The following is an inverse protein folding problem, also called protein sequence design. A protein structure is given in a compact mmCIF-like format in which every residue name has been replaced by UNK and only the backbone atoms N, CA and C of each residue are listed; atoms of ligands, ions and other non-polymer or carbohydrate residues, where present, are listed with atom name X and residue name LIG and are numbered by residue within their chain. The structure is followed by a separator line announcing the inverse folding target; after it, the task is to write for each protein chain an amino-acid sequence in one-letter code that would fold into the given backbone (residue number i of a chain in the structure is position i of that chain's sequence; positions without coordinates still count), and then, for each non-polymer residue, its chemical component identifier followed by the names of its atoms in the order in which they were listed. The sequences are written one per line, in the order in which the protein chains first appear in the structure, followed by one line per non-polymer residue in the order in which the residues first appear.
data_IF_633364464235
#
_entry.id   IF_633364464235
#
_cell.length_a   1.000
_cell.length_b   1.000
_cell.length_c   1.000
_cell.angle_alpha   90.00
_cell.angle_beta   90.00
_cell.angle_gamma   90.00
#
_symmetry.space_group_name_H-M   'P 1'
#
loop_
_entity.id
_entity.type
_entity.pdbx_description
1 polymer ?
#
# COMPACT_ATOMS: atom_id res chain seq x y z
N UNK A 1 28.55 14.67 -25.69
CA UNK A 1 27.14 14.68 -26.88
C UNK A 1 26.04 14.95 -25.62
N UNK A 2 25.36 16.24 -26.65
CA UNK A 2 24.32 16.38 -25.63
C UNK A 2 23.08 15.47 -25.58
N UNK A 3 22.92 14.65 -26.73
CA UNK A 3 21.65 13.19 -26.97
C UNK A 3 22.13 12.42 -25.97
N UNK A 4 23.20 12.12 -25.95
CA UNK A 4 23.82 11.42 -24.50
C UNK A 4 23.46 11.65 -23.36
N UNK A 5 24.10 13.14 -22.58
CA UNK A 5 24.02 13.21 -21.65
C UNK A 5 21.56 13.62 -21.29
N UNK A 6 20.90 13.81 -22.38
CA UNK A 6 19.96 13.75 -22.14
C UNK A 6 19.25 12.50 -22.23
N UNK A 7 19.70 11.36 -22.79
CA UNK A 7 19.53 9.99 -22.16
C UNK A 7 19.74 9.40 -21.28
N UNK A 8 20.90 9.94 -20.86
CA UNK A 8 21.12 9.41 -19.90
C UNK A 8 21.00 10.28 -18.39
N UNK A 9 20.55 11.20 -18.80
CA UNK A 9 19.34 11.78 -17.30
C UNK A 9 17.89 11.35 -17.23
N UNK A 10 17.32 11.13 -18.82
CA UNK A 10 16.12 10.19 -18.54
C UNK A 10 16.35 8.90 -17.92
N UNK A 11 17.31 8.24 -18.47
CA UNK A 11 17.67 6.94 -17.17
C UNK A 11 17.18 7.25 -16.27
N UNK A 12 18.57 8.02 -15.60
CA UNK A 12 18.19 8.40 -14.12
C UNK A 12 17.55 8.83 -13.56
N UNK A 13 16.45 9.58 -14.20
CA UNK A 13 15.17 9.81 -13.72
C UNK A 13 14.23 8.59 -13.33
N UNK A 14 14.27 8.01 -14.61
CA UNK A 14 13.53 6.56 -14.58
C UNK A 14 13.65 5.90 -13.45
N UNK A 15 15.08 5.19 -13.33
CA UNK A 15 15.73 4.33 -12.61
C UNK A 15 14.85 4.58 -11.27
N UNK A 16 14.83 6.25 -10.95
CA UNK A 16 14.32 6.87 -9.33
C UNK A 16 13.17 6.63 -9.29
N UNK A 17 12.28 7.13 -10.30
CA UNK A 17 10.75 7.21 -9.82
C UNK A 17 10.33 5.95 -10.37
N UNK A 18 10.47 4.84 -10.60
CA UNK A 18 10.20 3.54 -10.63
C UNK A 18 10.92 2.48 -9.98
N UNK A 19 10.02 1.50 -9.64
CA UNK A 19 10.69 0.23 -8.92
C UNK A 19 11.11 -0.46 -9.98
N UNK A 20 12.24 -1.00 -9.91
CA UNK A 20 12.97 -1.90 -11.32
C UNK A 20 12.16 -3.29 -11.11
N UNK A 21 11.34 -3.72 -10.45
CA UNK A 21 11.13 -5.47 -10.38
C UNK A 21 9.36 -4.89 -11.11
N UNK A 22 8.29 -3.64 -10.54
CA UNK A 22 7.14 -4.31 -10.76
C UNK A 22 6.87 -2.94 -11.84
N UNK A 23 7.71 -1.65 -12.03
CA UNK A 23 7.31 -0.74 -12.64
C UNK A 23 6.55 -0.01 -12.20
N UNK A 24 5.92 -0.06 -11.12
CA UNK A 24 4.99 1.06 -10.41
C UNK A 24 6.20 1.78 -9.86
N UNK A 25 5.70 3.69 -9.40
CA UNK A 25 6.42 4.29 -8.98
C UNK A 25 7.16 3.53 -7.24
N UNK A 26 8.19 4.09 -7.12
CA UNK A 26 9.24 4.38 -5.85
C UNK A 26 8.90 4.51 -5.02
N UNK A 27 8.97 4.12 -3.86
CA UNK A 27 8.47 4.96 -2.71
C UNK A 27 9.07 6.33 -2.72
N UNK A 28 10.14 6.85 -3.22
CA UNK A 28 11.14 8.30 -3.33
C UNK A 28 10.00 9.15 -4.22
N UNK A 29 9.31 8.54 -5.57
CA UNK A 29 8.36 9.00 -6.21
C UNK A 29 6.58 8.89 -5.66
N UNK A 30 6.26 7.94 -5.23
CA UNK A 30 5.07 8.31 -4.91
C UNK A 30 4.96 9.53 -3.52
N UNK A 31 6.08 9.42 -2.70
CA UNK A 31 5.40 10.91 -1.68
C UNK A 31 5.82 12.20 -2.55
N UNK A 32 7.00 12.06 -3.04
CA UNK A 32 7.04 13.42 -3.86
C UNK A 32 5.60 13.88 -4.67
N UNK A 33 5.31 12.80 -5.68
CA UNK A 33 3.85 13.21 -6.38
C UNK A 33 2.82 13.37 -5.34
N UNK A 34 2.15 12.24 -4.36
CA UNK A 34 1.49 12.77 -3.24
C UNK A 34 1.79 14.14 -2.99
N UNK A 35 2.70 14.49 -2.37
CA UNK A 35 2.89 15.92 -1.73
C UNK A 35 2.78 16.99 -2.64
N UNK A 36 3.07 17.21 -4.09
CA UNK A 36 2.41 17.81 -4.91
C UNK A 36 1.31 18.03 -4.95
N UNK A 37 0.30 16.64 -4.73
CA UNK A 37 -0.73 17.21 -5.08
C UNK A 37 -2.06 17.66 -4.06
N UNK A 38 -1.07 17.06 -2.40
CA UNK A 38 -1.95 18.01 -1.11
C UNK A 38 -1.60 19.36 -0.87
N UNK A 39 -0.85 19.88 -2.05
CA UNK A 39 -0.37 21.31 -1.77
C UNK A 39 -1.37 22.02 -2.61
N UNK A 40 -2.24 21.09 -3.53
CA UNK A 40 -3.39 21.34 -3.78
C UNK A 40 -4.22 21.19 -3.82
N UNK A 41 -5.35 21.32 -2.76
CA UNK A 41 -6.31 21.00 -2.04
C UNK A 41 -7.61 20.74 -2.70
N UNK A 42 -7.46 21.81 -3.76
CA UNK A 42 -9.00 21.38 -4.62
C UNK A 42 -9.17 20.43 -5.61
N UNK A 43 -7.49 19.34 -5.70
CA UNK A 43 -7.48 18.03 -6.37
C UNK A 43 -7.79 17.36 -6.06
N UNK A 44 -7.50 17.34 -4.74
CA UNK A 44 -7.75 15.95 -4.16
C UNK A 44 -9.44 15.86 -3.51
N UNK A 45 -9.96 16.86 -3.25
CA UNK A 45 -11.42 16.97 -2.96
C UNK A 45 -11.98 15.48 -1.91
N UNK A 46 -12.21 14.42 -2.53
CA UNK A 46 -12.41 13.30 -1.31
C UNK A 46 -11.26 12.42 -2.20
N UNK A 47 -10.74 11.63 -1.33
CA UNK A 47 -9.52 11.07 -1.38
C UNK A 47 -9.09 10.22 -0.58
N UNK A 48 -8.42 9.20 -1.17
CA UNK A 48 -7.96 7.68 -0.03
C UNK A 48 -6.66 7.28 0.12
N UNK A 49 -6.08 7.08 1.25
CA UNK A 49 -4.38 5.85 0.85
C UNK A 49 -5.13 4.80 1.58
N UNK A 50 -4.55 4.08 0.49
CA UNK A 50 -4.32 2.70 0.96
C UNK A 50 -3.16 2.40 1.01
N UNK A 51 -2.99 1.29 2.55
CA UNK A 51 -1.84 0.27 2.52
C UNK A 51 -1.73 -0.76 2.34
N UNK A 52 -1.03 -1.61 1.53
CA UNK A 52 -1.33 -3.25 1.16
C UNK A 52 0.19 -3.60 1.63
N UNK A 53 -0.48 -4.73 1.94
CA UNK A 53 0.59 -6.16 2.06
C UNK A 53 0.55 -7.76 1.55
N UNK A 54 1.52 -7.77 1.01
CA UNK A 54 0.86 -8.99 0.02
C UNK A 54 1.42 -10.19 0.98
N UNK A 55 0.02 -11.34 0.98
CA UNK A 55 0.04 -12.31 1.73
C UNK A 55 0.96 -13.45 1.20
N UNK A 56 1.42 -14.21 1.72
CA UNK A 56 2.27 -15.32 1.80
C UNK A 56 3.21 -15.10 0.54
N UNK A 57 3.88 -14.02 0.62
CA UNK A 57 5.26 -13.95 -0.34
C UNK A 57 6.45 -14.49 0.26
N UNK A 58 6.36 -14.58 1.52
CA UNK A 58 7.74 -15.47 2.17
C UNK A 58 7.57 -17.15 1.99
N UNK A 59 5.95 -17.10 2.26
CA UNK A 59 6.00 -18.88 1.59
C UNK A 59 5.96 -19.31 0.76
N UNK A 60 6.37 -18.40 -0.60
CA UNK A 60 6.34 -18.63 -2.15
C UNK A 60 7.65 -18.86 -1.98
N UNK A 61 8.39 -17.74 -1.73
CA UNK A 61 9.99 -17.61 -1.79
C UNK A 61 10.34 -18.87 -0.65
N UNK A 62 9.99 -19.46 0.15
CA UNK A 62 10.82 -20.16 0.66
C UNK A 62 10.53 -21.85 -0.06
N UNK A 63 9.21 -22.10 -0.45
CA UNK A 63 8.88 -22.96 -1.02
C UNK A 63 9.41 -23.38 -2.89
N UNK A 64 9.18 -22.36 -3.50
CA UNK A 64 9.61 -21.83 -4.61
C UNK A 64 10.62 -21.41 -5.44
N UNK A 65 11.11 -20.44 -4.40
CA UNK A 65 12.26 -19.37 -4.43
C UNK A 65 12.01 -18.28 -4.82
N UNK A 66 13.23 -17.45 -4.83
CA UNK A 66 12.97 -15.55 -4.90
C UNK A 66 12.13 -15.62 -6.36
N UNK A 67 12.99 -16.12 -7.90
CA UNK A 67 12.41 -16.13 -8.96
C UNK A 67 10.89 -15.85 -9.11
N UNK A 68 10.27 -17.09 -7.96
CA UNK A 68 8.70 -16.98 -8.04
C UNK A 68 7.96 -15.96 -7.24
N UNK A 69 8.88 -15.56 -6.34
CA UNK A 69 8.24 -14.45 -5.17
C UNK A 69 8.20 -12.98 -6.74
N UNK A 70 9.10 -12.89 -7.33
CA UNK A 70 9.06 -11.90 -8.50
C UNK A 70 8.11 -11.65 -8.98
N UNK A 71 8.04 -13.57 -9.55
CA UNK A 71 6.58 -13.48 -10.95
C UNK A 71 5.27 -12.65 -9.72
N UNK A 72 5.04 -13.29 -8.66
CA UNK A 72 3.81 -12.96 -7.45
C UNK A 72 3.87 -11.63 -7.33
N UNK A 73 5.12 -10.69 -7.14
CA UNK A 73 5.20 -9.50 -6.80
C UNK A 73 4.87 -8.69 -8.29
N UNK A 74 5.27 -9.09 -9.80
CA UNK A 74 4.79 -8.75 -10.83
C UNK A 74 3.55 -8.69 -10.62
N UNK A 75 2.96 -9.59 -10.98
CA UNK A 75 1.65 -10.06 -11.58
C UNK A 75 0.27 -9.48 -10.34
N UNK A 76 1.21 -9.21 -8.99
CA UNK A 76 0.43 -8.19 -7.64
C UNK A 76 -0.08 -6.64 -8.12
N UNK A 77 1.37 -6.01 -8.20
CA UNK A 77 1.70 -5.28 -9.15
C UNK A 77 0.76 -4.55 -10.65
N UNK A 78 0.74 -5.51 -11.83
CA UNK A 78 -0.32 -5.34 -12.76
C UNK A 78 -1.59 -5.66 -12.43
N UNK A 79 -1.95 -5.87 -11.56
CA UNK A 79 -2.96 -6.69 -11.06
C UNK A 79 -3.71 -5.11 -10.36
N UNK A 80 -3.12 -4.51 -9.27
CA UNK A 80 -2.91 -3.37 -8.62
C UNK A 80 -3.46 -2.03 -9.54
N UNK A 81 -2.45 -1.96 -10.72
CA UNK A 81 -2.47 -1.11 -11.26
C UNK A 81 -3.78 -0.92 -12.87
N UNK A 82 -4.17 -2.54 -12.98
CA UNK A 82 -5.08 -1.99 -13.97
C UNK A 82 -6.21 -2.25 -13.42
N UNK A 83 -6.79 -2.62 -11.82
CA UNK A 83 -8.00 -2.58 -11.42
C UNK A 83 -7.84 -1.21 -10.74
N UNK A 84 -7.15 -0.59 -10.59
CA UNK A 84 -7.14 1.06 -10.24
C UNK A 84 -7.80 1.76 -11.28
N UNK A 85 -8.49 2.83 -10.65
CA UNK A 85 -9.09 3.89 -11.62
C UNK A 85 -7.91 4.67 -12.45
N UNK A 86 -8.57 4.74 -13.49
CA UNK A 86 -7.96 6.08 -13.89
C UNK A 86 -6.69 7.52 -13.17
N UNK A 87 -5.61 8.03 -12.85
CA UNK A 87 -4.90 8.79 -11.92
C UNK A 87 -4.91 8.54 -10.93
N UNK A 88 -4.78 6.85 -10.60
CA UNK A 88 -4.81 6.64 -8.82
C UNK A 88 -2.62 6.18 -8.36
N UNK A 89 -2.29 7.16 -8.19
CA UNK A 89 -1.01 6.94 -7.94
C UNK A 89 -1.07 5.60 -7.24
N UNK A 90 0.01 4.50 -7.59
CA UNK A 90 0.14 2.86 -7.61
C UNK A 90 1.63 3.38 -7.08
N UNK A 91 2.12 2.18 -6.07
CA UNK A 91 3.56 2.06 -6.19
C UNK A 91 4.12 1.39 -5.26
N UNK A 92 4.84 0.81 -5.22
CA UNK A 92 5.70 -0.20 -4.12
C UNK A 92 6.57 0.66 -3.23
N UNK A 93 6.04 0.37 -1.93
CA UNK A 93 6.90 0.52 -1.01
C UNK A 93 8.30 0.09 -0.57
N UNK A 94 7.89 -1.09 -0.39
CA UNK A 94 9.39 -1.96 0.43
C UNK A 94 8.75 -3.45 -0.23
N UNK A 95 9.80 -4.63 -0.22
CA UNK A 95 9.08 -5.96 -0.10
C UNK A 95 8.05 -6.42 -0.65
N UNK A 96 6.87 -6.98 -0.29
CA UNK A 96 5.76 -6.71 0.00
C UNK A 96 4.67 -5.99 -0.39
N UNK A 97 5.11 -4.58 0.48
CA UNK A 97 4.30 -3.61 0.35
C UNK A 97 3.91 -2.82 -0.49
N UNK A 98 2.37 -2.46 -0.91
CA UNK A 98 2.61 -1.11 -2.03
C UNK A 98 1.64 -0.02 -1.11
N UNK A 99 1.25 0.84 -2.08
CA UNK A 99 0.76 2.37 -1.48
C UNK A 99 -0.22 2.64 -2.77
N UNK A 100 -1.73 3.03 -2.45
CA UNK A 100 -2.44 3.63 -3.82
C UNK A 100 -2.93 4.66 -3.03
N UNK A 101 -3.06 5.95 -3.98
CA UNK A 101 -3.43 7.32 -3.39
C UNK A 101 -4.49 7.51 -4.38
N UNK A 102 -5.85 7.13 -4.01
CA UNK A 102 -6.81 7.32 -4.91
C UNK A 102 -7.28 8.91 -5.00
N UNK A 103 -7.62 10.03 -5.87
CA UNK A 103 -8.25 11.59 -5.39
C UNK A 103 -8.96 12.09 -6.67
N UNK A 104 -9.39 12.89 -6.21
CA UNK A 104 -10.18 14.01 -7.14
C UNK A 104 -11.70 13.70 -7.01
N UNK A 105 -12.05 12.80 -6.15
CA UNK A 105 -13.62 12.48 -6.18
C UNK A 105 -14.43 13.11 -5.97
N UNK A 106 -15.70 13.39 -6.48
CA UNK A 106 -16.63 14.49 -5.58
C UNK A 106 -17.41 13.82 -4.43
N UNK A 107 -17.93 12.27 -4.04
CA UNK A 107 -18.17 11.49 -3.09
C UNK A 107 -17.32 10.57 -2.66
N UNK A 108 -17.04 10.72 -1.07
CA UNK A 108 -16.73 8.99 -0.64
C UNK A 108 -17.22 7.94 -1.19
N UNK A 109 -18.70 8.35 -1.20
CA UNK A 109 -19.16 6.57 -1.58
C UNK A 109 -19.10 6.17 -3.14
N UNK A 110 -18.51 7.24 -4.30
CA UNK A 110 -18.26 6.86 -5.51
C UNK A 110 -16.51 6.23 -5.24
N UNK A 111 -15.94 6.64 -4.52
CA UNK A 111 -14.37 6.53 -4.29
C UNK A 111 -14.50 4.96 -3.61
N UNK A 112 -15.58 5.02 -2.05
CA UNK A 112 -15.21 3.49 -1.87
C UNK A 112 -16.18 2.50 -2.79
N UNK A 113 -16.97 2.48 -3.45
CA UNK A 113 -17.17 1.88 -4.89
C UNK A 113 -16.20 1.71 -5.40
N UNK A 114 -15.48 2.34 -5.77
CA UNK A 114 -14.09 1.87 -6.77
C UNK A 114 -13.13 1.10 -6.14
N UNK A 115 -12.99 1.74 -4.68
CA UNK A 115 -11.90 0.69 -3.97
C UNK A 115 -12.27 -1.02 -3.72
N UNK A 116 -13.96 -0.98 -3.32
CA UNK A 116 -14.82 -2.81 -3.50
C UNK A 116 -14.23 -3.14 -4.19
N UNK A 117 -14.49 -2.49 -6.66
CA UNK A 117 -14.24 -3.10 -7.44
C UNK A 117 -12.97 -3.28 -7.34
N UNK A 118 -11.63 -2.70 -6.59
CA UNK A 118 -10.60 -3.17 -6.87
C UNK A 118 -10.36 -4.19 -6.32
N UNK A 119 -10.83 -4.38 -5.11
CA UNK A 119 -10.94 -5.60 -3.76
C UNK A 119 -10.84 -6.76 -4.40
N UNK A 120 -12.71 -6.96 -5.23
CA UNK A 120 -13.41 -7.85 -5.76
C UNK A 120 -12.44 -8.31 -6.89
N UNK A 121 -11.86 -7.28 -7.75
CA UNK A 121 -11.12 -7.63 -8.83
C UNK A 121 -9.63 -8.20 -8.69
N UNK A 122 -9.25 -7.82 -7.53
CA UNK A 122 -8.06 -8.36 -6.93
C UNK A 122 -8.01 -10.10 -6.16
N UNK A 123 -8.99 -10.05 -5.81
CA UNK A 123 -9.94 -11.24 -5.19
C UNK A 123 -9.81 -12.18 -6.01
N UNK A 124 -10.48 -12.17 -7.18
CA UNK A 124 -9.93 -13.64 -8.77
C UNK A 124 -8.48 -13.51 -9.38
N UNK A 125 -7.64 -12.64 -8.91
CA UNK A 125 -6.53 -13.06 -9.34
C UNK A 125 -5.62 -14.46 -8.92
N UNK A 126 -4.99 -14.82 -9.89
CA UNK A 126 -4.11 -16.04 -9.41
C UNK A 126 -3.33 -16.39 -9.79
N UNK A 127 -1.98 -16.75 -9.09
CA UNK A 127 -1.02 -17.09 -9.87
C UNK A 127 -0.65 -18.47 -10.10
N UNK A 128 -0.18 -18.92 -11.68
CA UNK A 128 0.19 -20.10 -11.94
C UNK A 128 1.63 -20.37 -11.24
N UNK A 129 1.87 -21.89 -10.22
CA UNK A 129 3.04 -21.98 -9.41
C UNK A 129 3.57 -22.66 -10.09
N UNK A 130 5.07 -23.27 -10.34
CA UNK A 130 5.26 -24.68 -11.02
C UNK A 130 4.74 -25.62 -11.17
N UNK A 131 4.19 -26.19 -10.08
CA UNK A 131 3.99 -27.45 -9.88
C UNK A 131 2.34 -27.42 -10.34
N UNK A 132 2.12 -26.22 -11.14
CA UNK A 132 0.67 -26.07 -11.89
C UNK A 132 -0.14 -26.19 -11.26
N UNK A 133 -0.52 -25.75 -9.89
CA UNK A 133 -1.16 -25.33 -9.00
C UNK A 133 -1.65 -23.66 -8.80
N UNK A 134 -2.96 -23.66 -8.92
CA UNK A 134 -3.49 -22.24 -8.58
C UNK A 134 -3.28 -21.86 -7.45
N UNK A 135 -2.72 -20.53 -7.23
CA UNK A 135 -2.23 -20.06 -5.89
C UNK A 135 -3.41 -18.37 -6.15
N UNK A 136 -4.22 -18.42 -5.40
CA UNK A 136 -5.03 -16.86 -5.08
C UNK A 136 -4.12 -16.02 -4.49
N UNK A 137 -4.23 -14.79 -4.92
CA UNK A 137 -3.21 -13.22 -4.74
C UNK A 137 -4.07 -13.11 -3.30
N UNK A 138 -3.47 -12.38 -2.77
CA UNK A 138 -4.27 -12.17 -1.02
C UNK A 138 -3.14 -11.09 -0.95
N UNK A 139 -3.82 -9.72 -0.29
CA UNK A 139 -3.33 -8.38 0.28
C UNK A 139 -4.39 -8.25 1.44
N UNK A 140 -3.21 -7.84 2.08
CA UNK A 140 -3.80 -7.72 3.42
C UNK A 140 -4.25 -5.82 3.93
N UNK A 141 -4.52 -4.98 3.46
CA UNK A 141 -4.98 -3.80 3.44
C UNK A 141 -5.63 -2.73 4.55
N UNK A 142 -5.13 -1.21 4.78
CA UNK A 142 -5.60 -0.41 5.39
C UNK A 142 -6.27 0.74 4.44
N UNK A 143 -7.37 1.45 4.75
CA UNK A 143 -7.45 2.58 4.27
C UNK A 143 -7.75 3.65 4.93
N UNK A 144 -7.49 4.85 4.81
CA UNK A 144 -8.06 5.97 5.47
C UNK A 144 -8.07 7.07 4.44
N UNK A 145 -8.95 7.74 4.88
CA UNK A 145 -9.77 8.86 4.34
C UNK A 145 -9.61 10.40 4.10
N UNK A 146 -9.29 11.06 2.97
CA UNK A 146 -9.01 12.74 3.40
C UNK A 146 -10.29 13.21 2.82
N UNK A 147 -10.76 14.05 3.48
CA UNK A 147 -10.53 14.78 4.65
C UNK A 147 -10.86 14.66 6.21
N UNK A 148 -11.57 13.43 5.88
CA UNK A 148 -12.38 12.65 7.18
C UNK A 148 -11.48 12.26 8.44
N UNK A 149 -10.34 11.56 7.78
CA UNK A 149 -9.47 11.08 8.79
C UNK A 149 -8.50 11.88 9.24
N UNK A 150 -7.89 12.79 8.11
CA UNK A 150 -6.62 13.57 8.37
C UNK A 150 -6.25 14.56 7.10
N UNK A 151 -6.07 15.70 7.36
CA UNK A 151 -5.45 16.33 5.97
C UNK A 151 -4.31 16.99 5.44
N UNK A 152 -3.55 15.58 6.19
CA UNK A 152 -1.94 15.58 5.52
C UNK A 152 -1.61 14.16 5.47
N UNK A 153 -0.68 13.98 4.64
CA UNK A 153 -0.48 12.16 3.22
C UNK A 153 0.38 11.66 4.60
N UNK A 154 1.29 12.42 5.76
CA UNK A 154 1.97 11.50 6.84
C UNK A 154 0.95 11.41 8.08
N UNK A 155 -0.43 11.69 8.16
CA UNK A 155 -1.20 11.40 9.31
C UNK A 155 -2.13 10.48 8.96
N UNK A 156 -2.28 10.46 7.00
CA UNK A 156 -3.31 9.17 6.47
C UNK A 156 -2.49 7.97 6.34
N UNK A 157 -1.16 8.00 6.25
CA UNK A 157 -0.38 7.23 6.09
C UNK A 157 0.31 6.38 7.51
N UNK A 158 0.34 6.60 8.44
CA UNK A 158 0.27 6.27 9.61
C UNK A 158 -1.47 5.33 9.82
N UNK A 159 -2.39 5.96 9.93
CA UNK A 159 -3.77 5.61 9.83
C UNK A 159 -4.12 4.49 8.83
N UNK A 160 -3.56 4.53 7.68
CA UNK A 160 -3.81 3.21 7.03
C UNK A 160 -3.02 1.98 7.01
N UNK A 161 -1.67 2.54 7.76
CA UNK A 161 -1.08 1.78 7.96
C UNK A 161 -1.47 1.01 9.40
N UNK A 162 -2.30 1.51 10.31
CA UNK A 162 -2.24 0.53 11.65
C UNK A 162 -3.76 0.29 11.32
N UNK A 163 -4.48 0.30 9.93
CA UNK A 163 -5.53 -0.42 9.94
C UNK A 163 -5.04 -1.64 9.26
N UNK A 164 -4.25 -1.47 8.12
CA UNK A 164 -3.48 -2.91 7.94
C UNK A 164 -3.12 -3.22 9.03
N UNK A 165 -2.27 -3.02 9.91
CA UNK A 165 -1.40 -4.04 10.85
C UNK A 165 -2.55 -4.93 11.39
N UNK A 166 -4.23 -4.23 12.17
CA UNK A 166 -4.86 -4.72 12.43
C UNK A 166 -5.54 -5.95 11.43
N UNK A 167 -5.76 -5.68 10.13
CA UNK A 167 -5.91 -6.86 9.25
C UNK A 167 -5.47 -8.01 9.20
N UNK A 168 -4.04 -7.85 9.31
CA UNK A 168 -2.95 -8.53 9.47
C UNK A 168 -2.71 -9.82 10.75
N UNK A 169 -3.17 -8.79 11.88
CA UNK A 169 -3.17 -10.27 13.19
C UNK A 169 -4.49 -10.50 13.34
N UNK A 170 -5.68 -10.01 12.52
CA UNK A 170 -7.14 -10.72 12.69
C UNK A 170 -7.35 -11.62 11.30
N UNK A 171 -7.87 -11.27 10.10
CA UNK A 171 -8.67 -11.73 9.38
C UNK A 171 -7.88 -12.36 8.45
N UNK A 172 -6.91 -11.37 8.21
CA UNK A 172 -6.02 -11.59 6.39
C UNK A 172 -6.72 -11.11 5.11
N UNK A 173 -5.99 -11.08 4.40
CA UNK A 173 -6.65 -11.08 3.04
C UNK A 173 -7.95 -9.61 2.91
N UNK A 174 -7.83 -8.79 3.67
CA UNK A 174 -9.34 -7.47 3.42
C UNK A 174 -8.61 -6.75 3.38
N UNK A 175 -9.60 -5.48 3.25
CA UNK A 175 -9.12 -4.09 3.61
C UNK A 175 -9.91 -3.73 4.65
N UNK A 176 -9.62 -2.93 5.26
CA UNK A 176 -10.31 -2.36 6.02
C UNK A 176 -9.76 -1.01 6.13
N UNK A 177 -11.18 -0.11 6.76
CA UNK A 177 -10.94 1.14 6.89
C UNK A 177 -10.55 1.59 8.22
N UNK A 178 -10.14 2.50 8.20
CA UNK A 178 -9.38 3.39 9.59
C UNK A 178 -10.35 3.73 10.38
N UNK A 179 -9.84 3.50 11.78
CA UNK A 179 -11.53 3.59 12.47
C UNK A 179 -10.37 4.26 14.00
N UNK A 180 -10.95 5.05 14.36
CA UNK A 180 -10.36 6.39 15.40
C UNK A 180 -9.99 5.83 16.69
N UNK A 181 -11.74 5.05 16.96
CA UNK A 181 -12.27 4.31 18.87
C UNK A 181 -10.90 3.03 18.72
N UNK A 182 -10.75 2.30 17.55
CA UNK A 182 -9.80 1.18 17.96
C UNK A 182 -8.77 1.57 17.45
N UNK A 183 -8.35 2.86 16.97
CA UNK A 183 -6.93 3.31 16.80
C UNK A 183 -6.49 3.92 18.36
N UNK A 184 -7.52 4.55 19.13
CA UNK A 184 -7.16 4.91 20.73
C UNK A 184 -7.01 3.66 21.36
N UNK A 185 -7.94 2.61 21.38
CA UNK A 185 -8.12 1.66 22.09
C UNK A 185 -6.88 0.96 22.01
N UNK A 186 -5.86 0.82 20.71
CA UNK A 186 -4.71 0.15 20.31
C UNK A 186 -3.62 1.01 20.97
N UNK A 187 -3.43 2.36 20.59
CA UNK A 187 -2.60 2.97 21.20
C UNK A 187 -2.40 3.08 22.91
N UNK A 188 -4.02 2.99 23.63
CA UNK A 188 -3.50 3.11 24.94
C UNK A 188 -3.26 1.45 25.41
N UNK A 189 -3.31 0.35 24.64
CA UNK A 189 -2.77 -1.01 24.70
C UNK A 189 -1.53 -1.10 24.75
N UNK A 190 -0.62 -0.39 23.76
CA UNK A 190 0.74 -0.28 23.63
C UNK A 190 1.21 0.12 24.54
N UNK A 191 0.81 1.42 25.28
CA UNK A 191 1.30 2.53 26.36
C UNK A 191 1.36 1.58 27.34
N UNK A 192 0.24 1.03 28.04
CA UNK A 192 -0.10 0.19 29.07
C UNK A 192 0.82 -1.29 29.15
N UNK A 193 1.45 -1.38 28.45
CA UNK A 193 2.56 -2.75 27.99
C UNK A 193 3.86 -2.27 28.01
N UNK A 194 3.96 -0.97 27.41
CA UNK A 194 5.72 -0.64 27.27
C UNK A 194 5.98 -0.27 28.72
N UNK A 195 4.72 0.49 29.27
CA UNK A 195 5.12 0.75 31.47
C UNK A 195 5.11 -0.70 31.70
N UNK A 196 4.86 -1.32 31.61
CA UNK A 196 4.46 -2.52 32.27
C UNK A 196 6.20 -3.38 32.16
N UNK A 197 6.06 -3.81 31.05
CA UNK A 197 7.92 -3.73 30.71
C UNK A 197 8.85 -3.00 31.17
N UNK A 198 8.63 -1.68 31.50
CA UNK A 198 9.79 -0.85 32.36
C UNK A 198 9.38 -1.14 33.66
N UNK A 199 8.47 -1.29 33.93
CA UNK A 199 8.43 -2.14 35.62
C UNK A 199 8.82 -2.74 36.12
N UNK A 200 8.84 -4.00 35.00
CA UNK A 200 9.70 -5.26 35.14
C UNK A 200 10.92 -5.04 35.12
N UNK A 201 11.97 -4.30 34.14
CA UNK A 201 13.16 -3.68 34.35
C UNK A 201 14.07 -3.01 35.04
N UNK A 202 12.87 -2.34 35.69
CA UNK A 202 13.13 -1.87 36.61
C UNK A 202 13.40 -2.38 38.47
N UNK A 203 12.88 -3.67 38.25
CA UNK A 203 12.31 -4.62 39.54
C UNK A 203 13.51 -5.79 39.21
N UNK A 204 14.57 -5.53 38.62
CA UNK A 204 15.52 -6.28 38.35
C UNK A 204 17.15 -5.77 38.22
#
# INVERSE_FOLDING_TARGET
NYKAAVAERSRIEHERDYDALTGLYSRQAFFRVCGELFEKPNTLRHAALMMTDLDNLKTINDTYGHDWGDVYLRQTAHSLQQGSPSGTVVARLSGDEFLLLFYGYETREALRTDIKKLEENFAQNSATLPDGKRLCIRMSGGVAWYPENALDLETLKKYADFAMYEVKHSTKGEVREFDMERYRAGVYAMEQRSDFEKLIRERR
#
